data_IF_054600042670
#
_entry.id   IF_054600042670
#
_cell.length_a   1.000
_cell.length_b   1.000
_cell.length_c   1.000
_cell.angle_alpha   90.00
_cell.angle_beta   90.00
_cell.angle_gamma   90.00
#
_symmetry.space_group_name_H-M   'P 1'
#
loop_
_entity.id
_entity.type
_entity.pdbx_description
1 polymer ?
#
# COMPACT_ATOMS: atom_id res chain seq x y z
N UNK A 1 2.25 3.64 18.61
CA UNK A 1 2.31 4.46 16.65
C UNK A 1 2.06 3.22 16.14
N UNK A 2 1.32 3.96 14.91
CA UNK A 2 0.45 2.70 14.29
C UNK A 2 1.37 3.04 12.34
N UNK A 3 2.13 2.32 12.40
CA UNK A 3 2.93 2.33 10.74
C UNK A 3 3.16 0.46 10.83
N UNK A 4 3.45 0.21 9.50
CA UNK A 4 3.71 -1.30 9.37
C UNK A 4 4.93 -1.21 9.66
N UNK A 5 5.24 -2.63 10.19
CA UNK A 5 6.10 -3.12 11.31
C UNK A 5 7.29 -3.96 10.62
N UNK A 6 6.41 -4.74 9.42
CA UNK A 6 7.29 -5.88 8.66
C UNK A 6 7.76 -5.17 7.47
N UNK A 7 8.40 -5.36 6.52
CA UNK A 7 8.75 -5.53 5.38
C UNK A 7 7.28 -6.52 4.88
N UNK A 8 7.36 -7.78 5.04
CA UNK A 8 5.96 -8.42 4.27
C UNK A 8 4.60 -8.17 4.50
N UNK A 9 4.65 -7.32 5.49
CA UNK A 9 3.53 -7.16 6.02
C UNK A 9 2.90 -5.37 5.11
N UNK A 10 3.88 -5.03 4.59
CA UNK A 10 3.20 -3.81 4.40
C UNK A 10 3.12 -4.14 3.15
N UNK A 11 4.09 -5.12 2.18
CA UNK A 11 4.14 -5.87 1.26
C UNK A 11 2.83 -6.46 0.74
N UNK A 12 2.43 -7.09 1.71
CA UNK A 12 0.83 -7.55 1.54
C UNK A 12 -0.42 -6.45 1.71
N UNK A 13 -0.15 -5.50 2.47
CA UNK A 13 -1.05 -4.61 3.01
C UNK A 13 -1.14 -4.03 1.46
N UNK A 14 0.33 -3.60 0.70
CA UNK A 14 0.45 -2.94 -0.45
C UNK A 14 -0.35 -3.95 -1.84
N UNK A 15 -0.09 -4.99 -1.69
CA UNK A 15 -0.57 -5.57 -2.53
C UNK A 15 -2.27 -5.99 -2.59
N UNK A 16 -2.74 -5.94 -1.27
CA UNK A 16 -4.19 -6.56 -1.29
C UNK A 16 -4.66 -4.42 -1.75
N UNK A 17 -3.90 -3.46 -1.43
CA UNK A 17 -4.23 -2.46 -2.38
C UNK A 17 -4.29 -1.92 -3.10
N UNK A 18 -3.27 -2.63 -3.68
CA UNK A 18 -3.20 -2.31 -5.40
C UNK A 18 -4.18 -3.28 -5.72
N UNK A 19 -4.73 -4.37 -5.30
CA UNK A 19 -5.46 -4.69 -5.69
C UNK A 19 -7.10 -4.54 -5.33
N UNK A 20 -6.77 -3.99 -4.66
CA UNK A 20 -8.32 -2.85 -4.18
C UNK A 20 -8.78 -2.21 -5.29
N UNK A 21 -7.41 -1.05 -5.17
CA UNK A 21 -7.10 -0.01 -6.44
C UNK A 21 -7.48 -0.66 -7.68
N UNK A 22 -6.88 -1.96 -7.96
CA UNK A 22 -6.93 -2.33 -9.56
C UNK A 22 -8.80 -2.33 -10.08
N UNK A 23 -9.25 -3.40 -9.24
CA UNK A 23 -10.42 -3.26 -9.17
C UNK A 23 -11.63 -2.05 -9.62
N UNK A 24 -11.09 -0.97 -8.63
CA UNK A 24 -11.62 0.98 -8.50
C UNK A 24 -11.11 1.10 -10.14
N UNK A 25 -10.30 1.39 -10.50
CA UNK A 25 -9.50 2.03 -11.38
C UNK A 25 -10.13 2.27 -12.86
N UNK A 26 -10.87 0.66 -12.55
CA UNK A 26 -11.44 -0.23 -14.03
C UNK A 26 -12.76 0.73 -14.61
N UNK A 27 -13.21 1.15 -14.08
CA UNK A 27 -14.09 1.92 -14.22
C UNK A 27 -14.72 3.72 -13.64
N UNK A 28 -14.26 4.16 -13.23
CA UNK A 28 -13.86 5.14 -12.51
C UNK A 28 -12.28 6.58 -12.13
N UNK A 29 -12.49 7.15 -11.82
CA UNK A 29 -10.95 7.78 -11.46
C UNK A 29 -11.21 9.07 -10.08
N UNK A 30 -10.45 8.04 -9.23
CA UNK A 30 -10.88 8.39 -7.76
C UNK A 30 -9.70 9.36 -7.92
N UNK A 31 -9.95 10.70 -6.56
CA UNK A 31 -9.02 11.32 -5.92
C UNK A 31 -9.06 11.02 -4.27
N UNK A 32 -7.95 10.82 -3.70
CA UNK A 32 -7.33 10.53 -2.46
C UNK A 32 -7.84 11.78 -1.79
N UNK A 33 -8.81 11.77 -1.07
CA UNK A 33 -9.37 12.40 -0.12
C UNK A 33 -8.88 12.72 1.32
N UNK A 34 -8.01 11.76 1.89
CA UNK A 34 -7.88 11.47 3.12
C UNK A 34 -7.22 10.25 3.73
N UNK A 35 -6.81 10.25 4.99
CA UNK A 35 -6.83 8.66 5.97
C UNK A 35 -6.99 9.27 7.06
N UNK A 36 -7.56 8.76 8.36
CA UNK A 36 -7.03 8.80 9.59
C UNK A 36 -6.99 7.47 10.37
N UNK A 37 -6.38 7.56 11.56
CA UNK A 37 -6.34 6.45 12.38
C UNK A 37 -7.70 6.45 13.27
N UNK A 38 -8.39 5.49 13.91
CA UNK A 38 -9.36 5.52 14.44
C UNK A 38 -9.64 4.25 15.62
N UNK A 39 -10.23 4.37 16.52
CA UNK A 39 -10.30 2.89 17.45
C UNK A 39 -11.24 2.36 16.82
N UNK A 40 -11.90 1.22 17.81
CA UNK A 40 -12.74 0.54 17.21
C UNK A 40 -14.31 1.41 18.32
N UNK A 41 -13.92 1.67 18.83
CA UNK A 41 -14.85 2.27 19.90
C UNK A 41 -15.35 3.63 19.01
N UNK A 42 -14.44 4.36 18.39
CA UNK A 42 -14.70 5.77 17.52
C UNK A 42 -15.26 4.90 16.10
N UNK A 43 -15.09 3.74 16.11
CA UNK A 43 -15.39 3.69 14.52
C UNK A 43 -16.51 3.19 14.54
N UNK A 44 -17.30 2.08 15.92
CA UNK A 44 -18.79 1.95 15.85
C UNK A 44 -19.47 3.46 16.82
N UNK A 45 -19.07 4.14 17.03
CA UNK A 45 -20.06 4.91 17.04
C UNK A 45 -21.29 5.28 16.47
N UNK A 46 -20.85 5.34 15.40
CA UNK A 46 -22.14 5.32 14.16
C UNK A 46 -22.37 3.76 13.96
N UNK A 47 -23.74 3.97 13.79
CA UNK A 47 -24.79 2.94 13.80
C UNK A 47 -24.47 2.05 12.81
N UNK A 48 -24.07 2.47 11.31
CA UNK A 48 -23.87 1.74 10.34
C UNK A 48 -22.45 1.04 10.21
N UNK A 49 -21.33 1.62 11.18
CA UNK A 49 -20.06 1.04 10.86
C UNK A 49 -20.68 -0.35 12.04
N UNK A 50 -21.31 0.16 13.15
CA UNK A 50 -21.51 -0.46 14.06
C UNK A 50 -22.28 -2.18 13.49
N UNK A 51 -22.68 -1.93 12.61
CA UNK A 51 -23.86 -3.08 12.48
C UNK A 51 -22.41 -3.80 11.08
N UNK A 52 -21.66 -3.07 9.85
CA UNK A 52 -21.20 -3.80 9.70
C UNK A 52 -19.63 -4.42 10.07
N UNK A 53 -19.53 -3.91 11.26
CA UNK A 53 -18.64 -4.51 12.11
C UNK A 53 -18.94 -6.08 13.04
N UNK A 54 -20.19 -5.51 13.10
CA UNK A 54 -21.30 -6.58 13.78
C UNK A 54 -21.43 -8.46 12.42
N UNK A 55 -21.28 -7.40 11.21
CA UNK A 55 -21.54 -8.88 10.26
C UNK A 55 -20.47 -9.38 10.03
N UNK A 56 -18.88 -8.36 10.12
CA UNK A 56 -17.99 -8.98 9.51
C UNK A 56 -17.29 -10.05 10.74
N UNK A 57 -17.77 -10.52 12.02
CA UNK A 57 -17.66 -10.64 13.05
C UNK A 57 -16.92 -12.46 12.83
N UNK A 58 -17.70 -13.17 11.84
CA UNK A 58 -17.19 -14.21 11.47
C UNK A 58 -16.11 -14.19 10.87
N UNK A 59 -15.82 -13.16 9.86
CA UNK A 59 -14.86 -13.31 9.07
C UNK A 59 -13.37 -13.12 9.76
N UNK A 60 -13.46 -11.92 10.91
CA UNK A 60 -12.57 -11.89 11.49
C UNK A 60 -11.87 -13.08 12.89
N UNK A 61 -12.81 -13.82 13.05
CA UNK A 61 -12.41 -14.46 13.84
C UNK A 61 -11.58 -15.47 13.08
N UNK A 62 -12.40 -16.24 11.31
CA UNK A 62 -11.78 -16.80 10.54
C UNK A 62 -9.83 -16.08 10.43
N UNK A 63 -10.08 -15.22 9.91
CA UNK A 63 -8.39 -13.96 9.33
C UNK A 63 -7.98 -14.55 10.65
N UNK A 64 -8.18 -14.45 11.81
CA UNK A 64 -7.54 -14.52 13.18
C UNK A 64 -7.21 -15.98 13.71
N UNK A 65 -8.04 -17.03 13.23
CA UNK A 65 -8.19 -18.09 13.48
C UNK A 65 -6.41 -18.84 12.62
N UNK A 66 -6.63 -18.50 11.13
CA UNK A 66 -5.59 -18.71 10.13
C UNK A 66 -4.29 -18.13 10.30
N UNK A 67 -3.87 -17.63 11.61
CA UNK A 67 -2.53 -17.56 11.78
C UNK A 67 -2.36 -16.93 13.37
N UNK A 68 -3.38 -17.72 13.87
CA UNK A 68 -3.26 -17.85 15.36
C UNK A 68 -1.99 -18.64 16.31
N UNK A 69 -1.81 -19.87 15.21
CA UNK A 69 -0.47 -20.75 15.12
C UNK A 69 1.14 -20.05 15.27
N UNK A 70 1.12 -18.97 14.22
CA UNK A 70 2.01 -17.86 13.96
C UNK A 70 2.88 -17.24 15.33
N UNK A 71 3.80 -17.69 16.09
CA UNK A 71 4.45 -17.35 17.38
C UNK A 71 4.82 -15.99 17.06
N UNK A 72 4.74 -15.20 15.88
CA UNK A 72 4.96 -13.55 15.36
C UNK A 72 3.03 -13.14 15.59
N UNK A 73 2.73 -13.90 15.25
CA UNK A 73 1.39 -13.25 15.45
C UNK A 73 0.81 -12.28 16.59
N UNK A 74 0.50 -10.88 15.96
CA UNK A 74 -0.16 -9.95 17.32
C UNK A 74 -1.53 -9.83 16.94
N UNK A 75 -2.08 -10.17 15.84
CA UNK A 75 -3.46 -10.09 15.92
C UNK A 75 -3.86 -9.11 14.15
N UNK A 76 -4.48 -8.44 14.20
CA UNK A 76 -5.61 -8.13 12.95
C UNK A 76 -5.96 -6.54 12.94
N UNK A 77 -4.91 -6.20 11.76
CA UNK A 77 -5.38 -4.43 11.33
C UNK A 77 -6.74 -4.46 10.61
N UNK A 78 -8.05 -3.89 10.69
CA UNK A 78 -9.37 -3.07 9.95
C UNK A 78 -8.36 -2.22 9.12
N UNK A 79 -9.05 -2.07 7.99
CA UNK A 79 -8.93 -0.59 7.01
C UNK A 79 -10.06 -1.07 6.47
N UNK A 80 -10.78 0.24 6.49
CA UNK A 80 -12.11 0.50 6.12
C UNK A 80 -11.76 1.71 4.77
N UNK A 81 -12.29 1.30 3.18
CA UNK A 81 -12.03 2.32 2.63
C UNK A 81 -13.43 2.52 2.06
N UNK A 82 -13.45 4.13 2.67
CA UNK A 82 -14.64 4.81 1.91
C UNK A 82 -14.77 5.59 0.60
N UNK A 83 -15.75 5.66 0.05
CA UNK A 83 -15.42 6.36 -1.27
C UNK A 83 -16.92 7.04 -1.24
N UNK A 84 -16.45 8.43 -1.16
CA UNK A 84 -17.31 9.02 -1.61
C UNK A 84 -18.48 8.89 -3.02
N UNK A 85 -19.44 9.19 -2.26
CA UNK A 85 -21.04 9.42 -3.30
C UNK A 85 -21.60 8.35 -3.86
N UNK A 86 -20.45 7.25 -3.02
CA UNK A 86 -20.48 5.67 -3.71
C UNK A 86 -21.45 4.54 -2.33
N UNK A 87 -22.62 5.28 -2.04
CA UNK A 87 -23.49 4.10 -1.27
C UNK A 87 -23.23 3.01 -0.36
N UNK A 88 -22.86 2.58 -1.82
CA UNK A 88 -22.49 0.78 -1.58
C UNK A 88 -20.63 0.05 -1.99
N UNK A 89 -20.40 1.49 -1.87
CA UNK A 89 -18.71 1.12 -2.09
C UNK A 89 -18.15 0.66 -1.22
N UNK A 90 -18.08 0.84 0.53
CA UNK A 90 -17.24 1.04 1.66
C UNK A 90 -16.96 -0.72 1.34
N UNK A 91 -15.47 -1.16 1.60
CA UNK A 91 -15.19 -2.04 1.82
C UNK A 91 -14.28 -1.93 3.34
N UNK A 92 -14.11 -3.33 3.84
CA UNK A 92 -13.51 -3.43 4.72
C UNK A 92 -12.66 -4.22 4.59
N UNK A 93 -11.63 -4.42 5.36
CA UNK A 93 -10.03 -5.14 4.95
C UNK A 93 -9.51 -5.56 5.96
N UNK A 94 -8.99 -6.68 5.86
CA UNK A 94 -8.72 -7.45 7.73
C UNK A 94 -6.89 -7.66 7.02
N UNK A 95 -5.99 -7.00 7.32
CA UNK A 95 -4.62 -7.24 7.74
C UNK A 95 -3.97 -7.46 9.15
N UNK A 96 -2.86 -8.69 8.33
CA UNK A 96 -2.26 -9.21 9.48
C UNK A 96 -0.77 -8.62 10.34
N UNK A 97 -1.03 -8.30 11.70
CA UNK A 97 -0.29 -7.90 12.27
C UNK A 97 1.30 -8.94 13.27
N UNK A 98 1.83 -8.24 12.61
CA UNK A 98 3.27 -9.67 13.22
C UNK A 98 4.38 -8.91 14.21
N UNK A 99 4.49 -9.72 15.01
CA UNK A 99 5.90 -8.66 16.41
C UNK A 99 6.94 -8.88 15.35
N UNK A 100 7.34 -7.81 15.84
CA UNK A 100 8.95 -7.21 15.16
C UNK A 100 9.49 -8.13 16.03
N UNK A 101 11.02 -8.92 15.51
CA UNK A 101 12.14 -9.33 15.58
C UNK A 101 12.53 -8.03 16.56
N UNK A 102 13.42 -8.18 17.63
CA UNK A 102 14.29 -7.04 18.33
C UNK A 102 15.34 -7.01 17.73
N UNK A 103 15.39 -5.70 16.54
CA UNK A 103 16.36 -4.89 16.33
C UNK A 103 17.16 -4.35 17.65
N UNK A 104 18.22 -4.68 17.47
CA UNK A 104 19.86 -3.98 18.24
C UNK A 104 19.42 -2.51 19.12
N UNK A 105 19.14 -2.29 20.37
CA UNK A 105 18.91 -0.97 20.96
C UNK A 105 19.65 -0.05 19.96
N UNK A 106 20.63 0.62 19.79
CA UNK A 106 21.98 1.10 19.53
C UNK A 106 21.03 1.65 17.79
N UNK A 107 20.37 0.61 16.96
CA UNK A 107 19.44 0.82 15.74
C UNK A 107 18.00 2.05 16.25
N UNK A 108 17.51 1.62 16.88
CA UNK A 108 15.86 1.84 17.54
C UNK A 108 15.53 3.76 16.92
N UNK A 109 16.62 4.08 17.49
CA UNK A 109 16.35 5.85 17.20
C UNK A 109 16.55 6.14 15.67
N UNK A 110 17.73 5.52 14.82
CA UNK A 110 17.78 5.96 13.40
C UNK A 110 17.03 5.10 12.97
N UNK A 111 16.15 3.94 13.28
CA UNK A 111 15.15 3.21 12.48
C UNK A 111 14.17 3.73 12.47
N UNK A 112 13.62 4.72 13.42
CA UNK A 112 12.38 5.35 13.62
C UNK A 112 12.66 6.65 12.89
N UNK A 113 13.27 7.54 12.86
CA UNK A 113 13.19 8.57 11.91
C UNK A 113 13.40 7.92 10.62
N UNK A 114 13.93 7.27 10.32
CA UNK A 114 13.94 6.56 8.69
C UNK A 114 12.62 5.87 8.31
N UNK A 115 12.15 5.44 9.53
CA UNK A 115 10.58 4.68 9.06
C UNK A 115 10.03 5.34 8.78
N UNK A 116 10.21 6.34 9.86
CA UNK A 116 8.56 7.48 9.13
C UNK A 116 8.77 8.09 8.13
N UNK A 117 9.70 8.85 8.02
CA UNK A 117 10.27 8.81 6.74
C UNK A 117 10.17 7.88 5.42
N UNK A 118 9.89 7.28 5.66
CA UNK A 118 10.02 5.73 4.15
C UNK A 118 8.08 5.57 4.70
N UNK A 119 7.86 5.70 5.36
CA UNK A 119 6.48 5.68 5.73
C UNK A 119 5.25 6.68 4.97
N UNK A 120 6.02 7.78 4.81
CA UNK A 120 5.40 9.24 4.60
C UNK A 120 5.91 8.87 3.15
N UNK A 121 7.04 8.88 2.53
CA UNK A 121 6.89 8.74 1.07
C UNK A 121 6.54 7.36 0.48
N UNK A 122 6.12 6.47 0.75
CA UNK A 122 5.39 5.41 0.41
C UNK A 122 3.71 5.48 0.47
N UNK A 123 3.59 6.42 1.40
CA UNK A 123 1.86 7.18 1.65
C UNK A 123 2.04 8.05 0.37
N UNK A 124 3.04 8.68 0.29
CA UNK A 124 3.04 9.68 -0.99
C UNK A 124 2.68 9.03 -2.36
N UNK A 125 3.89 7.96 -2.60
CA UNK A 125 3.75 7.09 -3.80
C UNK A 125 2.02 6.70 -4.21
N UNK A 126 1.79 5.91 -3.22
CA UNK A 126 0.64 5.67 -3.01
C UNK A 126 -0.56 6.41 -3.68
N UNK A 127 -0.71 7.72 -2.74
CA UNK A 127 -1.65 8.76 -3.05
C UNK A 127 -1.33 9.77 -4.25
N UNK A 128 -0.90 9.60 -4.81
CA UNK A 128 -0.17 10.02 -6.58
C UNK A 128 -0.56 8.87 -7.20
N UNK A 129 -0.17 7.58 -6.92
CA UNK A 129 -0.39 6.55 -7.96
C UNK A 129 -2.37 6.52 -8.19
N UNK A 130 -3.04 6.99 -7.25
CA UNK A 130 -4.19 6.92 -7.21
C UNK A 130 -4.46 8.06 -7.77
N UNK A 131 -4.27 9.11 -7.71
CA UNK A 131 -4.47 10.64 -8.02
C UNK A 131 -4.03 10.91 -9.63
N UNK A 132 -3.23 10.11 -10.27
CA UNK A 132 -2.53 10.13 -11.65
C UNK A 132 -3.44 8.48 -12.30
N UNK A 133 -3.97 8.24 -11.50
CA UNK A 133 -4.67 6.97 -12.34
C UNK A 133 -3.92 5.68 -12.59
N UNK A 134 -2.75 5.50 -11.92
CA UNK A 134 -1.40 4.73 -12.41
C UNK A 134 -1.67 3.23 -11.54
N UNK A 135 -1.95 2.10 -11.33
CA UNK A 135 -2.08 1.34 -10.83
C UNK A 135 -0.49 0.47 -10.94
N UNK A 136 -0.33 0.64 -9.74
CA UNK A 136 1.11 -0.20 -8.98
C UNK A 136 0.47 -2.20 -9.09
N UNK A 137 1.31 -2.61 -9.75
CA UNK A 137 1.20 -4.17 -9.07
C UNK A 137 2.30 -4.51 -9.37
N UNK A 138 2.49 -6.08 -8.45
CA UNK A 138 3.49 -6.91 -8.94
C UNK A 138 3.45 -7.79 -10.10
N UNK A 139 4.25 -7.99 -10.58
CA UNK A 139 5.05 -8.66 -11.70
C UNK A 139 4.78 -10.07 -11.52
N UNK A 140 3.81 -10.64 -12.04
CA UNK A 140 3.74 -12.35 -12.02
C UNK A 140 4.53 -13.21 -12.64
N UNK A 141 5.15 -13.94 -11.78
CA UNK A 141 6.33 -14.66 -12.06
C UNK A 141 7.77 -14.34 -12.07
N UNK A 142 7.68 -12.73 -11.78
CA UNK A 142 9.24 -12.35 -11.41
C UNK A 142 9.23 -11.95 -9.71
N UNK A 143 10.68 -12.99 -9.38
CA UNK A 143 11.53 -12.78 -7.72
C UNK A 143 11.61 -11.39 -7.86
N UNK A 144 11.28 -10.38 -8.25
CA UNK A 144 11.45 -9.16 -7.90
C UNK A 144 10.35 -8.94 -6.89
N UNK A 145 10.26 -8.57 -5.75
CA UNK A 145 9.03 -7.75 -5.13
C UNK A 145 8.87 -6.45 -5.12
N UNK A 146 9.60 -5.72 -6.62
CA UNK A 146 9.13 -4.92 -6.69
C UNK A 146 7.86 -4.26 -7.60
N UNK A 147 6.92 -3.70 -7.27
CA UNK A 147 5.97 -3.07 -7.57
C UNK A 147 6.08 -1.98 -8.89
N UNK A 148 5.45 -1.95 -9.93
CA UNK A 148 6.01 -1.63 -11.08
C UNK A 148 4.63 -0.62 -11.62
N UNK A 149 4.36 0.42 -12.23
CA UNK A 149 3.14 1.26 -12.58
C UNK A 149 2.66 0.90 -14.05
N UNK A 150 1.57 0.79 -13.86
CA UNK A 150 0.98 0.04 -14.99
C UNK A 150 -0.25 0.62 -15.41
N UNK A 151 -1.15 0.37 -16.44
CA UNK A 151 -2.79 0.57 -16.77
C UNK A 151 -3.26 -0.59 -17.13
N UNK A 152 -4.34 -0.04 -16.71
CA UNK A 152 -5.52 -1.03 -17.13
C UNK A 152 -5.92 -1.30 -18.70
N UNK A 153 -5.43 -1.56 -19.36
CA UNK A 153 -6.07 -2.13 -20.73
C UNK A 153 -6.81 -3.00 -20.98
N UNK A 154 -8.37 -2.87 -22.34
CA UNK A 154 -9.29 -3.63 -22.74
C UNK A 154 -8.60 -4.63 -23.81
N UNK A 155 -8.04 -5.46 -23.35
CA UNK A 155 -7.94 -6.53 -24.00
C UNK A 155 -8.84 -7.98 -24.32
N UNK A 156 -9.36 -7.86 -25.79
CA UNK A 156 -9.81 -9.19 -25.89
C UNK A 156 -11.30 -9.14 -25.12
N UNK A 157 -12.14 -7.93 -24.80
CA UNK A 157 -13.27 -8.22 -23.87
C UNK A 157 -12.62 -8.01 -22.26
N UNK A 158 -11.35 -8.11 -21.80
CA UNK A 158 -11.33 -8.29 -20.29
C UNK A 158 -10.67 -7.07 -20.20
N UNK A 159 -10.71 -6.58 -18.86
CA UNK A 159 -9.40 -5.76 -18.88
C UNK A 159 -8.43 -6.52 -18.15
N UNK A 160 -7.19 -6.24 -18.91
CA UNK A 160 -5.69 -6.61 -18.39
C UNK A 160 -4.99 -5.36 -18.07
N UNK A 161 -4.22 -5.88 -16.90
CA UNK A 161 -3.26 -4.82 -16.29
C UNK A 161 -1.70 -4.85 -17.15
N UNK A 162 -1.22 -3.94 -17.77
CA UNK A 162 -0.46 -3.64 -18.58
C UNK A 162 1.14 -2.25 -17.87
N UNK A 163 2.18 -3.31 -17.70
CA UNK A 163 2.97 -2.40 -16.66
C UNK A 163 3.65 -1.27 -18.03
N UNK A 164 4.10 -0.05 -17.35
CA UNK A 164 4.64 0.99 -18.47
C UNK A 164 6.09 0.90 -18.86
N UNK A 165 6.74 -0.21 -18.13
CA UNK A 165 8.23 -0.37 -18.05
C UNK A 165 8.37 -1.72 -16.92
N UNK A 166 9.45 -2.58 -17.48
CA UNK A 166 9.58 -4.06 -17.11
C UNK A 166 10.51 -3.49 -15.50
N UNK A 167 11.45 -2.84 -15.42
CA UNK A 167 12.48 -3.24 -14.31
C UNK A 167 12.73 -1.18 -14.32
N UNK A 168 12.61 -1.10 -12.50
CA UNK A 168 12.51 -0.05 -12.39
C UNK A 168 14.39 0.57 -12.44
N UNK A 169 15.23 -0.30 -12.62
CA UNK A 169 16.96 0.16 -12.77
C UNK A 169 16.95 0.69 -14.47
N UNK A 170 16.67 -0.11 -15.63
CA UNK A 170 16.19 0.30 -16.77
C UNK A 170 15.88 1.60 -16.85
N UNK A 171 14.47 2.08 -16.10
CA UNK A 171 13.75 3.08 -16.12
C UNK A 171 14.37 4.65 -15.62
N UNK A 172 14.79 4.09 -14.44
CA UNK A 172 16.20 5.68 -13.87
C UNK A 172 17.32 5.16 -14.50
N UNK A 173 17.63 4.38 -15.42
CA UNK A 173 19.04 4.49 -15.53
C UNK A 173 19.17 4.95 -17.47
N UNK A 174 17.81 4.81 -18.12
CA UNK A 174 17.37 5.12 -19.17
C UNK A 174 16.92 6.79 -19.32
N UNK A 175 16.56 7.37 -20.27
CA UNK A 175 16.19 8.69 -20.65
C UNK A 175 15.12 9.19 -19.92
N UNK A 176 14.41 8.22 -19.36
CA UNK A 176 13.39 8.32 -18.24
C UNK A 176 12.05 8.84 -19.42
N UNK A 177 11.20 9.77 -19.29
CA UNK A 177 10.41 10.46 -20.01
C UNK A 177 8.75 9.79 -20.53
N UNK A 178 8.53 8.88 -19.13
CA UNK A 178 7.04 8.47 -19.10
C UNK A 178 6.33 9.41 -18.85
N UNK A 179 5.91 10.41 -18.98
CA UNK A 179 5.16 11.65 -18.04
C UNK A 179 4.56 10.82 -17.01
N UNK A 180 3.70 10.60 -17.16
CA UNK A 180 3.08 9.61 -16.37
C UNK A 180 3.64 9.13 -14.30
N UNK A 181 4.75 8.62 -15.08
CA UNK A 181 5.65 7.72 -14.39
C UNK A 181 6.64 8.89 -13.49
N UNK A 182 7.18 10.36 -14.80
CA UNK A 182 7.95 11.42 -13.77
C UNK A 182 6.86 11.86 -12.86
N UNK A 183 5.94 12.18 -13.54
CA UNK A 183 4.68 13.05 -12.49
C UNK A 183 4.36 12.29 -11.19
N UNK A 184 4.71 10.79 -11.08
CA UNK A 184 4.14 9.97 -9.99
C UNK A 184 5.30 10.09 -8.87
N UNK A 185 6.40 10.55 -9.54
CA UNK A 185 7.67 10.54 -9.09
C UNK A 185 8.30 11.97 -8.31
N UNK A 186 7.93 12.73 -9.15
CA UNK A 186 8.08 14.42 -8.66
C UNK A 186 8.15 15.15 -7.41
N UNK A 187 7.58 13.92 -6.03
CA UNK A 187 7.47 15.02 -5.23
C UNK A 187 9.05 13.98 -4.22
N UNK A 188 9.63 13.19 -4.76
CA UNK A 188 10.63 12.79 -4.66
C UNK A 188 11.98 13.58 -5.36
N UNK A 189 11.80 14.01 -5.98
CA UNK A 189 13.11 14.45 -6.50
C UNK A 189 13.63 15.74 -6.43
N UNK A 190 12.76 16.70 -5.55
CA UNK A 190 12.67 18.28 -5.11
C UNK A 190 13.13 17.93 -3.24
N UNK A 191 13.70 16.78 -2.70
CA UNK A 191 14.36 16.45 -1.21
C UNK A 191 15.41 16.41 -1.24
N UNK A 192 16.38 17.73 -1.35
CA UNK A 192 17.90 17.48 -0.49
C UNK A 192 19.03 17.10 -1.51
N UNK A 193 19.66 17.57 -1.60
CA UNK A 193 20.98 16.59 -2.73
C UNK A 193 21.51 15.16 -1.51
N UNK A 194 21.32 15.20 -0.23
CA UNK A 194 21.65 14.13 0.87
C UNK A 194 20.53 13.00 0.31
N UNK A 195 19.63 13.09 -0.43
CA UNK A 195 18.95 11.78 -1.24
C UNK A 195 18.57 11.46 -2.21
N UNK A 196 20.05 11.31 -2.60
CA UNK A 196 20.71 10.75 -4.01
C UNK A 196 20.43 9.12 -3.77
N UNK A 197 18.90 8.58 -3.87
CA UNK A 197 19.11 8.02 -5.43
C UNK A 197 17.34 7.01 -4.92
N UNK A 198 16.56 7.63 -5.81
CA UNK A 198 15.11 6.90 -5.85
C UNK A 198 15.30 5.55 -5.83
N UNK A 199 15.80 5.17 -6.42
CA UNK A 199 16.08 3.92 -6.27
C UNK A 199 15.85 3.03 -4.74
N UNK A 200 17.36 3.13 -3.80
CA UNK A 200 16.61 3.21 -2.74
C UNK A 200 15.50 3.15 -2.07
N UNK A 201 15.01 4.41 -2.44
CA UNK A 201 13.67 4.63 -1.51
C UNK A 201 12.49 3.56 -2.32
N UNK A 202 12.58 3.49 -3.00
CA UNK A 202 11.60 1.81 -3.71
C UNK A 202 12.28 0.69 -3.29
N UNK A 203 13.35 0.67 -3.71
CA UNK A 203 13.80 -0.57 -3.11
C UNK A 203 13.83 -0.76 -1.79
N UNK A 204 14.64 0.26 -0.85
CA UNK A 204 14.76 0.37 0.39
C UNK A 204 12.82 0.32 1.03
N UNK A 205 12.34 0.82 0.48
CA UNK A 205 10.85 -0.14 0.42
C UNK A 205 11.04 -1.01 -0.07
N UNK A 206 10.64 -1.64 -1.22
CA UNK A 206 10.74 -2.53 -1.60
C UNK A 206 11.95 -3.99 -0.74
N UNK A 207 12.23 -3.55 0.06
CA UNK A 207 13.53 -4.23 1.12
C UNK A 207 13.48 -4.50 2.12
N UNK A 208 13.26 -3.33 2.98
CA UNK A 208 12.43 -3.03 4.05
C UNK A 208 10.90 -3.68 3.69
N UNK A 209 10.35 -3.81 3.03
CA UNK A 209 8.96 -4.95 2.41
C UNK A 209 9.94 -6.35 2.15
#
# INVERSE_FOLDING_TARGET
MNGFRSADQFKKTLADFLDAHSWTLLHYTFKFQGYCWQTIEQYTSNPRNARIWQETARLREVVHRNRSDDPEFVGVLPVHYVIDDMVYCNKLRFYFLLRQRPCSPQNVRIWEETRNDLLNKARMLFVNSINLGIALRFVDGKESLAVLPGRYVRLNRRWTWEPLFTDWNEYLTGPGGIEEVDALLEPFTHSDESTRSIVPVIFDIIDAL
#
